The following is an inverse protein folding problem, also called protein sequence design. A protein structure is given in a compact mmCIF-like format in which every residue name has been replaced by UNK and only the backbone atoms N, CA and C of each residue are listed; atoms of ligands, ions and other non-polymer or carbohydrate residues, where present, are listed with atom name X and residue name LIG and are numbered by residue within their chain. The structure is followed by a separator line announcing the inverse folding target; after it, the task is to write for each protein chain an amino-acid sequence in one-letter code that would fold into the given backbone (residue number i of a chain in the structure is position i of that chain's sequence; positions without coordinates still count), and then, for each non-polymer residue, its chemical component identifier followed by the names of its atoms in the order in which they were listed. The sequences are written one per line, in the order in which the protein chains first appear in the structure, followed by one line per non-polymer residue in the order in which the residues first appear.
data_IF_202976431946
#
_entry.id   IF_202976431946
#
_cell.length_a   1.000
_cell.length_b   1.000
_cell.length_c   1.000
_cell.angle_alpha   90.00
_cell.angle_beta   90.00
_cell.angle_gamma   90.00
#
_symmetry.space_group_name_H-M   'P 1'
#
loop_
_entity.id
_entity.type
_entity.pdbx_description
1 polymer ?
#
# COMPACT_ATOMS: atom_id res chain seq x y z
N UNK A 1 -0.07 -15.39 9.07
CA UNK A 1 1.54 -15.55 9.38
C UNK A 1 1.86 -15.20 11.06
N UNK A 2 3.01 -16.09 11.36
CA UNK A 2 2.94 -15.56 12.79
C UNK A 2 4.33 -14.33 12.75
N UNK A 3 4.37 -13.47 13.73
CA UNK A 3 5.35 -12.70 14.17
C UNK A 3 6.67 -13.39 14.86
N UNK A 4 7.80 -12.64 14.92
CA UNK A 4 8.93 -13.45 14.93
C UNK A 4 9.82 -12.52 16.24
N UNK A 5 9.37 -12.79 17.56
CA UNK A 5 10.07 -12.15 18.64
C UNK A 5 11.44 -12.25 19.08
N UNK A 6 12.14 -11.91 19.36
CA UNK A 6 13.64 -12.22 19.52
C UNK A 6 13.87 -12.00 20.95
N UNK A 7 15.29 -13.13 21.75
CA UNK A 7 15.41 -12.88 22.72
C UNK A 7 16.12 -11.43 23.40
N UNK A 8 16.22 -11.01 24.76
CA UNK A 8 16.43 -9.66 24.78
C UNK A 8 17.64 -9.22 25.19
N UNK A 9 18.70 -10.06 24.42
CA UNK A 9 20.20 -9.65 24.97
C UNK A 9 20.39 -8.46 24.97
N UNK A 10 20.20 -7.56 23.78
CA UNK A 10 19.99 -6.22 23.60
C UNK A 10 19.34 -5.15 23.52
N UNK A 11 19.16 -4.14 24.11
CA UNK A 11 18.54 -2.88 23.84
C UNK A 11 17.51 -3.14 22.45
N UNK A 12 17.89 -3.22 21.36
CA UNK A 12 18.04 -3.61 19.98
C UNK A 12 16.93 -4.77 19.81
N UNK A 13 17.45 -6.05 19.90
CA UNK A 13 16.76 -6.98 20.10
C UNK A 13 15.32 -7.00 21.09
N UNK A 14 15.30 -6.77 22.00
CA UNK A 14 14.34 -6.78 22.79
C UNK A 14 13.01 -5.73 22.70
N UNK A 15 13.10 -5.20 21.33
CA UNK A 15 12.23 -4.28 21.17
C UNK A 15 11.97 -4.53 19.67
N UNK A 16 12.74 -5.55 19.28
CA UNK A 16 12.06 -6.10 17.84
C UNK A 16 11.47 -6.75 17.07
N UNK A 17 10.09 -7.00 16.64
CA UNK A 17 9.48 -7.93 16.13
C UNK A 17 9.44 -7.99 14.73
N UNK A 18 9.67 -8.70 14.11
CA UNK A 18 9.20 -9.28 12.64
C UNK A 18 8.28 -10.04 12.43
N UNK A 19 8.29 -10.29 10.81
CA UNK A 19 7.48 -11.14 10.11
C UNK A 19 8.10 -12.10 9.87
N UNK A 20 7.60 -13.54 10.16
CA UNK A 20 8.29 -14.84 9.82
C UNK A 20 7.91 -14.71 8.23
N UNK A 21 8.56 -15.26 7.76
CA UNK A 21 8.57 -15.51 5.97
C UNK A 21 8.99 -16.95 5.73
N UNK A 22 8.95 -17.92 6.52
CA UNK A 22 9.43 -19.33 6.07
C UNK A 22 8.65 -19.91 5.21
N UNK A 23 7.27 -19.75 5.43
CA UNK A 23 6.26 -19.90 4.00
C UNK A 23 6.54 -19.39 2.75
N UNK A 24 7.13 -18.07 2.14
CA UNK A 24 7.23 -17.82 1.17
C UNK A 24 8.58 -18.42 0.56
N UNK A 25 8.41 -18.16 -0.68
CA UNK A 25 9.58 -18.65 -1.73
C UNK A 25 10.66 -17.95 -1.40
N UNK A 26 12.06 -18.76 -1.00
CA UNK A 26 13.19 -18.57 -0.90
C UNK A 26 14.15 -17.98 -1.91
N UNK A 27 14.16 -18.40 -3.03
CA UNK A 27 14.78 -18.74 -4.53
C UNK A 27 14.92 -17.04 -5.13
N UNK A 28 14.96 -16.56 -6.26
CA UNK A 28 15.34 -15.55 -7.09
C UNK A 28 14.09 -15.33 -7.37
N UNK A 29 13.34 -13.89 -7.79
CA UNK A 29 12.39 -13.84 -8.50
C UNK A 29 12.81 -13.64 -9.88
N UNK A 30 11.18 -14.36 -10.48
CA UNK A 30 11.33 -14.10 -11.74
C UNK A 30 11.89 -13.32 -12.95
N UNK A 31 13.29 -13.28 -13.58
CA UNK A 31 14.36 -12.42 -13.91
C UNK A 31 13.62 -11.47 -15.20
N UNK A 32 12.88 -12.06 -16.29
CA UNK A 32 11.59 -11.56 -16.86
C UNK A 32 11.16 -10.52 -16.61
N UNK A 33 10.52 -10.68 -15.22
CA UNK A 33 9.58 -9.31 -14.75
C UNK A 33 10.42 -9.05 -13.60
N UNK A 34 11.30 -8.77 -13.96
CA UNK A 34 12.23 -7.19 -13.12
C UNK A 34 12.82 -6.63 -13.47
N UNK A 35 13.16 -5.64 -13.22
CA UNK A 35 13.87 -4.55 -13.60
C UNK A 35 14.57 -3.83 -12.04
N UNK A 36 15.32 -3.21 -13.13
CA UNK A 36 16.45 -1.99 -12.36
C UNK A 36 15.37 -1.26 -11.36
N UNK A 37 15.31 -0.55 -9.68
CA UNK A 37 14.71 0.17 -9.28
C UNK A 37 15.67 1.42 -8.92
N UNK A 38 15.83 2.76 -9.26
CA UNK A 38 16.57 3.75 -9.29
C UNK A 38 15.66 4.41 -8.40
N UNK A 39 16.00 4.45 -7.39
CA UNK A 39 15.50 5.32 -6.47
C UNK A 39 15.58 6.75 -6.56
N UNK A 40 15.06 7.06 -6.65
CA UNK A 40 14.96 9.30 -7.00
C UNK A 40 15.48 10.10 -5.55
N UNK A 41 15.61 8.67 -4.48
CA UNK A 41 15.86 9.72 -3.06
C UNK A 41 15.10 10.65 -2.38
N UNK A 42 14.30 11.43 -2.99
CA UNK A 42 12.84 12.22 -2.93
C UNK A 42 13.22 13.48 -3.67
N UNK A 43 14.30 13.21 -4.49
CA UNK A 43 14.41 14.61 -5.43
C UNK A 43 13.12 14.56 -6.94
N UNK A 44 12.92 15.31 -7.20
CA UNK A 44 12.45 15.65 -8.59
C UNK A 44 13.48 15.35 -9.86
N UNK A 45 12.35 15.86 -11.01
CA UNK A 45 13.12 15.56 -12.77
C UNK A 45 14.00 16.68 -12.30
N UNK A 46 14.57 17.80 -11.53
CA UNK A 46 15.35 18.97 -11.50
C UNK A 46 16.00 18.60 -11.06
N UNK A 47 16.42 17.64 -9.51
CA UNK A 47 17.44 17.25 -8.91
C UNK A 47 16.77 17.80 -7.68
N UNK A 48 15.58 18.82 -7.30
CA UNK A 48 15.44 19.22 -6.15
C UNK A 48 14.92 18.65 -5.32
N UNK A 49 15.17 18.25 -3.89
CA UNK A 49 14.49 17.63 -2.75
C UNK A 49 12.74 18.17 -2.76
N UNK A 50 12.20 17.31 -3.27
CA UNK A 50 10.45 17.57 -3.04
C UNK A 50 10.10 16.42 -2.09
N UNK A 51 10.41 15.86 -1.14
CA UNK A 51 10.16 14.83 -0.20
C UNK A 51 11.71 14.63 0.62
N UNK A 52 11.33 15.04 1.83
CA UNK A 52 12.59 15.08 2.58
C UNK A 52 12.91 13.62 3.17
N UNK A 53 13.67 13.84 3.76
CA UNK A 53 14.69 12.34 5.00
C UNK A 53 14.29 10.95 4.10
N UNK A 54 14.26 10.95 2.81
CA UNK A 54 14.49 9.81 1.86
C UNK A 54 16.05 9.21 1.28
N UNK A 55 16.70 8.37 1.23
CA UNK A 55 17.88 8.26 0.59
C UNK A 55 18.31 6.90 1.51
N UNK A 56 19.53 6.63 0.41
CA UNK A 56 20.38 5.16 1.02
C UNK A 56 19.69 4.39 0.96
N UNK A 57 19.50 2.68 1.46
CA UNK A 57 18.74 1.78 2.19
C UNK A 57 19.83 0.88 1.03
N UNK A 58 18.98 -0.43 0.77
CA UNK A 58 19.93 -1.65 0.51
C UNK A 58 18.86 -1.52 -1.00
N UNK A 59 19.91 -2.02 -2.25
CA UNK A 59 19.35 -1.65 -3.65
C UNK A 59 18.45 -2.96 -3.49
N UNK A 60 17.07 -2.80 -4.23
CA UNK A 60 16.05 -3.72 -4.47
C UNK A 60 15.79 -3.44 -6.46
N UNK A 61 15.16 -4.58 -6.73
CA UNK A 61 14.96 -5.39 -7.73
C UNK A 61 13.32 -4.76 -7.79
N UNK A 62 12.55 -3.98 -8.92
CA UNK A 62 11.44 -4.13 -9.06
C UNK A 62 10.78 -5.13 -9.49
N UNK A 63 9.63 -5.56 -9.10
CA UNK A 63 9.00 -6.78 -9.75
C UNK A 63 8.05 -6.36 -10.65
N UNK A 64 7.18 -5.79 -12.00
CA UNK A 64 6.82 -5.62 -12.83
C UNK A 64 4.97 -6.62 -12.23
N UNK A 65 4.91 -6.14 -11.39
CA UNK A 65 2.90 -6.37 -11.23
C UNK A 65 2.27 -5.60 -12.64
N UNK A 66 1.59 -6.78 -12.50
CA UNK A 66 -0.01 -6.56 -13.41
C UNK A 66 -0.91 -6.54 -12.90
N UNK A 67 -1.40 -4.76 -12.44
CA UNK A 67 -2.33 -4.11 -11.83
C UNK A 67 -3.90 -4.18 -12.93
N UNK A 68 -3.82 -4.55 -14.05
CA UNK A 68 -4.83 -4.63 -14.58
C UNK A 68 -5.69 -6.11 -15.23
N UNK A 69 -4.82 -6.61 -14.86
CA UNK A 69 -5.33 -8.21 -15.08
C UNK A 69 -6.29 -8.46 -16.32
N UNK A 70 -5.95 -7.70 -17.67
CA UNK A 70 -6.55 -8.11 -18.56
C UNK A 70 -6.94 -9.43 -19.52
N UNK A 71 -5.90 -10.25 -19.07
CA UNK A 71 -6.46 -11.36 -19.72
C UNK A 71 -7.36 -12.30 -19.22
N UNK A 72 -8.53 -12.12 -19.74
CA UNK A 72 -9.93 -12.62 -19.02
C UNK A 72 -9.97 -13.97 -19.87
N UNK A 73 -10.73 -14.86 -19.19
CA UNK A 73 -11.86 -16.09 -19.52
C UNK A 73 -10.62 -17.44 -19.58
N UNK A 74 -9.35 -16.95 -19.21
CA UNK A 74 -8.42 -17.95 -19.11
C UNK A 74 -7.77 -18.10 -17.58
N UNK A 75 -7.93 -19.38 -17.09
CA UNK A 75 -7.39 -19.70 -15.93
C UNK A 75 -6.08 -19.60 -15.87
N UNK A 76 -5.44 -19.37 -14.50
CA UNK A 76 -3.72 -19.28 -14.06
C UNK A 76 -3.89 -20.05 -12.96
N UNK A 77 -2.89 -21.03 -12.66
CA UNK A 77 -2.40 -21.37 -11.77
C UNK A 77 -1.31 -20.63 -10.76
N UNK A 78 -1.46 -20.62 -9.58
CA UNK A 78 -0.71 -19.96 -8.39
C UNK A 78 1.10 -20.96 -8.34
N UNK A 79 2.40 -20.17 -9.12
CA UNK A 79 3.29 -21.16 -9.09
C UNK A 79 4.15 -21.01 -7.97
N UNK A 80 3.98 -19.40 -7.26
CA UNK A 80 4.79 -19.54 -6.20
C UNK A 80 4.19 -17.91 -5.28
N UNK A 81 4.21 -18.34 -4.06
CA UNK A 81 4.19 -16.75 -3.59
C UNK A 81 5.56 -16.12 -2.81
N UNK A 82 6.04 -14.82 -2.94
CA UNK A 82 6.98 -14.17 -3.05
C UNK A 82 6.80 -13.27 -2.08
N UNK A 83 7.90 -12.85 -1.53
CA UNK A 83 8.39 -11.51 -0.89
C UNK A 83 8.68 -10.22 -1.55
N UNK A 84 7.86 -9.43 -1.54
CA UNK A 84 8.65 -8.04 -2.49
C UNK A 84 9.27 -6.81 -1.61
N UNK A 85 10.12 -6.44 -2.21
CA UNK A 85 11.32 -5.58 -0.98
C UNK A 85 10.13 -3.98 -1.25
N UNK A 86 9.69 -3.85 -2.50
CA UNK A 86 9.10 -2.55 -2.97
C UNK A 86 8.07 -2.07 -2.33
N UNK A 87 7.17 -3.24 -1.87
CA UNK A 87 5.91 -3.17 -1.64
C UNK A 87 5.15 -3.95 0.15
N UNK A 88 4.31 -3.64 0.93
CA UNK A 88 4.46 -4.07 2.36
C UNK A 88 3.17 -5.46 2.05
N UNK A 89 2.38 -5.94 0.91
CA UNK A 89 2.35 -6.91 0.70
C UNK A 89 2.76 -8.03 -0.12
N UNK A 90 2.74 -9.36 0.44
CA UNK A 90 3.07 -10.23 -0.75
C UNK A 90 2.49 -10.23 -2.50
N UNK A 91 3.45 -11.28 -3.50
CA UNK A 91 3.09 -10.92 -4.21
C UNK A 91 2.34 -12.58 -5.12
N UNK A 92 2.02 -13.12 -5.76
CA UNK A 92 1.83 -14.27 -6.46
C UNK A 92 2.79 -14.44 -7.85
N UNK A 93 3.27 -15.24 -8.56
CA UNK A 93 3.55 -15.38 -9.46
C UNK A 93 2.95 -16.60 -10.26
N UNK A 94 2.03 -16.18 -10.89
CA UNK A 94 1.27 -17.03 -11.50
C UNK A 94 1.17 -17.47 -13.26
N UNK A 95 0.79 -18.68 -13.91
CA UNK A 95 1.14 -19.48 -15.09
C UNK A 95 0.04 -19.21 -15.48
N UNK A 96 -0.57 -18.87 -17.12
CA UNK A 96 -1.27 -18.89 -17.33
C UNK A 96 -1.44 -20.59 -18.45
N UNK A 97 -2.54 -21.01 -18.86
CA UNK A 97 -2.26 -21.86 -19.97
C UNK A 97 -1.06 -22.09 -21.15
N UNK A 98 -1.08 -20.71 -21.69
CA UNK A 98 -0.11 -20.68 -22.68
C UNK A 98 1.29 -20.22 -22.13
N UNK A 99 1.27 -20.81 -20.57
CA UNK A 99 2.61 -20.70 -20.38
C UNK A 99 3.30 -19.34 -20.37
N UNK A 100 2.41 -18.10 -20.42
CA UNK A 100 2.65 -17.04 -19.89
C UNK A 100 2.67 -16.89 -18.42
N UNK A 101 3.62 -15.83 -17.83
CA UNK A 101 3.87 -15.51 -16.03
C UNK A 101 3.68 -14.09 -16.44
N UNK A 102 2.74 -14.15 -14.83
CA UNK A 102 2.49 -12.23 -14.36
C UNK A 102 2.88 -12.33 -12.94
N UNK A 103 2.82 -11.01 -12.35
CA UNK A 103 3.04 -11.42 -11.18
C UNK A 103 1.54 -10.41 -10.56
N UNK A 104 1.33 -11.06 -9.71
CA UNK A 104 -0.17 -10.55 -9.18
C UNK A 104 -0.12 -10.18 -7.74
N UNK A 105 -0.70 -9.10 -7.19
CA UNK A 105 -1.17 -9.55 -5.78
C UNK A 105 -1.39 -10.30 -5.29
N UNK A 106 -0.88 -10.73 -3.76
CA UNK A 106 -1.02 -11.90 -2.95
C UNK A 106 -2.30 -12.25 -2.31
N UNK A 107 -3.64 -12.18 -2.11
CA UNK A 107 -4.94 -12.29 -1.19
C UNK A 107 -4.60 -13.23 -0.13
N UNK A 108 -5.12 -12.86 0.80
CA UNK A 108 -5.24 -13.72 2.60
C UNK A 108 -5.30 -15.09 1.80
N UNK A 109 -4.84 -15.87 2.61
CA UNK A 109 -5.12 -17.53 2.47
C UNK A 109 -4.92 -18.05 0.86
N UNK A 110 -4.53 -17.86 -0.03
CA UNK A 110 -3.91 -18.15 -1.32
C UNK A 110 -2.74 -18.96 -0.85
N UNK A 111 -3.30 -20.44 -1.87
CA UNK A 111 -2.32 -21.58 -1.43
C UNK A 111 -0.83 -21.77 -3.18
N UNK A 112 -0.10 -21.96 -2.91
CA UNK A 112 0.58 -22.54 -4.23
C UNK A 112 -0.61 -23.83 -4.69
N UNK A 113 -0.55 -23.39 -6.11
CA UNK A 113 -1.70 -24.56 -6.89
C UNK A 113 -3.10 -24.09 -6.91
N UNK A 114 -3.40 -22.87 -6.56
CA UNK A 114 -4.85 -22.06 -6.56
C UNK A 114 -4.97 -22.02 -8.04
N UNK A 115 -6.07 -22.02 -8.67
CA UNK A 115 -6.41 -21.60 -9.89
C UNK A 115 -7.39 -20.40 -9.76
N UNK A 116 -6.70 -19.11 -10.80
CA UNK A 116 -7.84 -18.27 -10.13
C UNK A 116 -8.24 -18.28 -11.56
N UNK A 117 -9.23 -17.10 -12.08
CA UNK A 117 -9.61 -16.40 -13.28
C UNK A 117 -9.99 -15.09 -12.90
N UNK A 118 -9.68 -14.31 -14.41
CA UNK A 118 -10.38 -12.89 -14.34
C UNK A 118 -11.72 -12.93 -15.63
N UNK A 119 -12.37 -11.64 -15.10
CA UNK A 119 -13.86 -11.45 -15.95
C UNK A 119 -14.65 -11.69 -15.41
N UNK A 120 -16.04 -11.32 -16.22
CA UNK A 120 -17.41 -11.60 -15.87
C UNK A 120 -17.73 -12.94 -15.09
N UNK A 121 -16.83 -13.76 -15.89
CA UNK A 121 -18.02 -15.65 -16.22
C UNK A 121 -16.54 -15.97 -14.73
N UNK A 122 -15.91 -15.26 -14.01
CA UNK A 122 -15.24 -15.86 -12.59
C UNK A 122 -15.67 -15.93 -11.72
N UNK A 123 -15.72 -17.11 -10.85
CA UNK A 123 -16.30 -17.52 -9.62
C UNK A 123 -15.93 -16.69 -8.71
N UNK A 124 -16.95 -16.39 -8.05
CA UNK A 124 -16.86 -15.78 -6.31
C UNK A 124 -15.53 -16.06 -5.40
N UNK A 125 -14.72 -16.41 -5.97
CA UNK A 125 -13.84 -17.40 -5.00
C UNK A 125 -12.42 -16.04 -4.78
N UNK A 126 -11.74 -15.90 -3.34
CA UNK A 126 -10.43 -15.49 -3.55
C UNK A 126 -9.46 -15.58 -4.13
N UNK A 127 -9.01 -14.13 -5.05
CA UNK A 127 -7.88 -14.27 -5.82
C UNK A 127 -8.60 -13.86 -7.24
N UNK A 128 -10.01 -14.13 -7.48
CA UNK A 128 -10.55 -13.78 -8.93
C UNK A 128 -10.63 -12.55 -8.99
N UNK A 129 -10.80 -12.04 -10.13
CA UNK A 129 -11.36 -10.42 -10.59
C UNK A 129 -11.93 -10.22 -11.34
N UNK A 130 -13.04 -9.69 -10.78
CA UNK A 130 -14.73 -9.18 -11.78
C UNK A 130 -14.90 -7.87 -11.38
N UNK A 131 -15.58 -7.60 -12.48
CA UNK A 131 -16.02 -6.17 -12.67
C UNK A 131 -17.28 -6.10 -11.48
N UNK A 132 -17.14 -4.51 -11.02
CA UNK A 132 -18.00 -4.31 -9.47
C UNK A 132 -18.99 -4.77 -9.86
N UNK A 133 -19.82 -4.50 -10.88
CA UNK A 133 -21.10 -5.18 -10.91
C UNK A 133 -21.93 -6.69 -10.45
N UNK A 134 -20.93 -7.52 -10.66
CA UNK A 134 -20.59 -8.89 -11.03
C UNK A 134 -20.09 -9.23 -9.24
N UNK A 135 -19.82 -8.46 -8.52
CA UNK A 135 -19.61 -8.35 -7.32
C UNK A 135 -20.62 -8.40 -5.91
N UNK A 136 -21.23 -8.96 -4.85
CA UNK A 136 -22.00 -9.16 -3.99
C UNK A 136 -21.65 -7.64 -3.38
N UNK A 137 -22.66 -6.94 -2.90
CA UNK A 137 -22.83 -6.28 -1.39
C UNK A 137 -22.27 -6.82 -0.33
N UNK A 138 -21.05 -6.38 0.76
CA UNK A 138 -20.60 -7.03 1.57
C UNK A 138 -19.12 -7.88 1.86
N UNK A 139 -19.23 -7.75 0.08
CA UNK A 139 -17.45 -8.92 -0.17
C UNK A 139 -16.23 -7.84 0.13
N UNK A 140 -15.23 -8.24 0.86
CA UNK A 140 -14.09 -7.69 0.82
C UNK A 140 -13.17 -7.66 -0.12
N UNK A 141 -12.78 -6.94 -1.28
CA UNK A 141 -12.50 -6.93 -2.52
C UNK A 141 -10.96 -5.76 -1.99
N UNK A 142 -9.97 -6.02 -3.03
CA UNK A 142 -8.81 -5.80 -3.11
C UNK A 142 -8.37 -4.68 -4.60
N UNK A 143 -7.38 -3.99 -4.65
CA UNK A 143 -6.84 -3.42 -6.41
C UNK A 143 -7.99 -3.16 -7.24
N UNK A 144 -8.56 -2.33 -6.80
CA UNK A 144 -9.78 -1.94 -7.49
C UNK A 144 -9.56 -0.62 -8.26
N UNK A 145 -9.93 -0.67 -9.65
CA UNK A 145 -10.03 0.54 -10.25
C UNK A 145 -10.95 1.34 -9.69
N UNK A 146 -10.27 2.54 -10.46
CA UNK A 146 -11.08 4.29 -10.07
C UNK A 146 -11.93 4.33 -11.57
N UNK A 147 -11.26 4.09 -12.79
CA UNK A 147 -11.95 3.70 -14.07
C UNK A 147 -11.88 2.46 -14.64
N UNK A 148 -12.74 2.02 -15.51
CA UNK A 148 -12.11 0.92 -16.51
C UNK A 148 -11.27 0.87 -16.77
N UNK A 149 -11.03 -0.04 -16.91
CA UNK A 149 -8.99 -0.61 -18.07
C UNK A 149 -8.10 0.78 -17.08
N UNK A 150 -8.46 1.40 -15.89
CA UNK A 150 -6.75 1.77 -15.45
C UNK A 150 -6.20 1.30 -14.84
N UNK A 151 -6.64 0.08 -14.35
CA UNK A 151 -5.52 -0.83 -13.74
C UNK A 151 -5.84 -0.61 -12.41
N UNK A 152 -5.76 -1.74 -11.21
CA UNK A 152 -6.12 -1.36 -9.77
C UNK A 152 -4.99 -0.32 -9.09
N UNK A 153 -5.80 0.52 -8.63
CA UNK A 153 -5.02 1.62 -7.36
C UNK A 153 -5.57 1.90 -5.99
N UNK A 154 -6.82 1.24 -5.59
CA UNK A 154 -7.63 1.04 -4.60
C UNK A 154 -7.06 -0.15 -3.76
N UNK A 155 -7.02 0.11 -2.42
CA UNK A 155 -6.40 -1.19 -1.45
C UNK A 155 -5.45 -2.03 -2.26
N UNK A 156 -3.90 -1.89 -2.18
CA UNK A 156 -2.86 -2.23 -2.19
C UNK A 156 -1.71 -2.76 -1.45
N UNK A 157 -1.96 -1.52 -0.20
CA UNK A 157 -1.57 -2.07 0.86
C UNK A 157 -1.55 -3.62 1.86
N UNK A 158 -0.86 -3.86 2.17
CA UNK A 158 -0.90 -5.51 2.89
C UNK A 158 -2.21 -4.99 4.14
N UNK A 159 -2.78 -6.42 4.18
CA UNK A 159 -3.77 -5.81 4.89
C UNK A 159 -5.38 -5.50 4.51
N UNK A 160 -5.11 -4.90 3.83
CA UNK A 160 -6.12 -3.77 3.21
C UNK A 160 -7.14 -4.25 2.53
N UNK A 161 -8.44 -4.21 2.33
CA UNK A 161 -9.37 -4.06 1.77
C UNK A 161 -10.84 -3.30 1.70
N UNK A 162 -11.25 -3.57 0.51
CA UNK A 162 -12.39 -2.11 0.74
C UNK A 162 -13.60 -2.83 0.60
N UNK A 163 -15.04 -3.08 0.74
CA UNK A 163 -16.53 -3.26 1.14
C UNK A 163 -17.32 -2.79 -0.17
N UNK A 164 -17.91 -3.32 -0.81
CA UNK A 164 -19.11 -3.05 -1.64
C UNK A 164 -19.92 -2.18 -0.41
N UNK A 165 -20.61 -1.49 -0.86
CA UNK A 165 -21.74 -1.35 0.48
C UNK A 165 -23.19 -0.71 -0.46
N UNK A 166 -23.32 -0.57 -1.87
CA UNK A 166 -24.60 -0.65 -2.31
C UNK A 166 -24.44 -0.47 -3.67
N UNK A 167 -24.60 -0.17 -4.65
CA UNK A 167 -25.00 0.30 -6.03
C UNK A 167 -26.36 1.13 -6.18
N UNK A 168 -25.78 2.56 -6.98
CA UNK A 168 -26.74 3.48 -7.34
C UNK A 168 -26.45 3.74 -9.14
N UNK A 169 -27.45 3.12 -9.60
CA UNK A 169 -27.29 3.18 -11.05
C UNK A 169 -26.04 2.33 -11.48
N UNK A 170 -25.40 3.42 -12.37
CA UNK A 170 -23.80 2.67 -12.91
C UNK A 170 -23.38 2.84 -12.41
N UNK A 171 -23.10 2.65 -10.80
CA UNK A 171 -21.93 3.45 -10.08
C UNK A 171 -22.08 2.51 -8.77
N UNK A 172 -20.70 1.72 -8.35
CA UNK A 172 -20.70 0.69 -7.33
C UNK A 172 -20.54 1.96 -6.03
N UNK A 173 -21.31 1.51 -5.01
CA UNK A 173 -20.93 2.69 -3.80
C UNK A 173 -19.66 1.62 -2.64
N UNK A 174 -18.07 2.21 -2.68
CA UNK A 174 -17.12 1.46 -2.06
C UNK A 174 -16.92 2.08 -0.85
N UNK A 175 -16.93 1.41 0.33
CA UNK A 175 -16.26 1.61 1.42
C UNK A 175 -14.96 1.59 1.72
N UNK A 176 -14.16 2.79 1.93
CA UNK A 176 -12.73 2.59 2.13
C UNK A 176 -12.45 2.18 3.52
N UNK A 177 -11.03 1.67 3.37
CA UNK A 177 -10.67 1.70 5.30
C UNK A 177 -10.42 2.86 6.05
N UNK A 178 -10.71 4.18 5.47
CA UNK A 178 -10.74 5.35 5.94
C UNK A 178 -12.00 5.72 6.46
N UNK A 179 -13.07 4.28 6.23
CA UNK A 179 -14.26 5.09 6.04
C UNK A 179 -15.09 5.90 5.19
N UNK A 180 -14.11 6.85 4.39
CA UNK A 180 -14.78 7.43 3.12
C UNK A 180 -15.61 6.31 2.42
N UNK A 181 -16.87 6.61 1.53
CA UNK A 181 -17.83 6.19 0.98
C UNK A 181 -17.51 6.77 -0.49
N UNK A 182 -17.17 6.15 -1.32
CA UNK A 182 -17.24 6.83 -3.06
C UNK A 182 -17.96 6.18 -3.80
N UNK A 183 -18.21 6.50 -4.91
CA UNK A 183 -18.70 6.22 -6.30
C UNK A 183 -17.60 5.75 -7.16
N UNK A 184 -17.58 4.44 -7.74
CA UNK A 184 -16.80 3.96 -8.94
C UNK A 184 -17.81 3.59 -9.64
N UNK A 185 -17.66 3.67 -10.78
CA UNK A 185 -18.20 2.79 -12.37
C UNK A 185 -18.01 1.26 -12.06
N UNK A 186 -19.23 1.21 -12.51
CA UNK A 186 -19.06 -1.08 -12.05
C UNK A 186 -18.77 -1.33 -12.57
N UNK A 187 -18.27 -1.03 -13.58
CA UNK A 187 -17.58 -1.81 -15.19
C UNK A 187 -15.74 -1.87 -14.67
N UNK A 188 -15.50 -1.10 -13.73
CA UNK A 188 -14.52 -1.52 -13.18
C UNK A 188 -13.93 -2.41 -12.51
N UNK A 189 -12.80 -3.07 -12.18
CA UNK A 189 -12.10 -4.27 -12.45
C UNK A 189 -11.64 -4.11 -10.53
N UNK A 190 -12.07 -5.54 -10.17
CA UNK A 190 -11.64 -5.80 -8.80
C UNK A 190 -11.46 -7.40 -8.32
N UNK A 191 -10.44 -7.13 -7.39
CA UNK A 191 -10.20 -8.45 -6.51
C UNK A 191 -10.36 -9.04 -5.73
N UNK A 192 -11.45 -9.95 -5.20
CA UNK A 192 -12.41 -10.97 -4.09
C UNK A 192 -10.94 -10.97 -3.29
N UNK A 193 -11.05 -10.67 -1.99
CA UNK A 193 -10.54 -11.01 -0.75
C UNK A 193 -9.58 -9.77 -0.20
N UNK A 194 -9.61 -10.28 1.10
CA UNK A 194 -8.23 -8.89 1.73
C UNK A 194 -6.59 -9.24 1.47
N UNK A 195 -5.92 -7.83 1.17
CA UNK A 195 -4.75 -8.39 0.62
C UNK A 195 -3.94 -9.53 2.08
N UNK A 196 -3.05 -9.51 1.54
CA UNK A 196 -1.87 -10.61 2.02
C UNK A 196 -1.37 -9.28 3.24
N UNK A 197 -0.53 -10.39 4.46
CA UNK A 197 0.51 -9.84 5.38
C UNK A 197 -0.07 -8.60 6.77
N UNK A 198 -1.27 -8.89 6.95
CA UNK A 198 -1.91 -8.06 7.57
C UNK A 198 -1.23 -7.82 9.19
N UNK A 199 -0.23 -8.45 9.32
CA UNK A 199 0.86 -7.78 10.69
C UNK A 199 1.64 -7.02 10.57
N UNK A 200 1.49 -6.79 9.09
CA UNK A 200 3.05 -5.74 8.86
C UNK A 200 2.98 -4.30 9.56
N UNK A 201 1.46 -3.79 10.28
CA UNK A 201 1.60 -2.99 10.96
C UNK A 201 2.16 -3.20 12.07
N UNK A 202 1.79 -4.54 13.12
CA UNK A 202 2.63 -4.66 14.01
C UNK A 202 3.98 -4.89 14.30
N UNK A 203 4.96 -4.73 13.27
CA UNK A 203 6.35 -4.91 13.24
C UNK A 203 6.70 -3.77 13.46
N UNK A 204 7.58 -3.86 14.68
CA UNK A 204 8.62 -3.01 15.59
C UNK A 204 10.20 -3.46 14.98
N UNK A 205 10.78 -2.16 14.21
CA UNK A 205 12.01 -2.26 13.83
C UNK A 205 12.85 -2.37 15.12
N UNK A 206 13.10 -2.17 15.85
CA UNK A 206 13.99 -2.34 17.08
C UNK A 206 15.57 -1.41 16.37
N UNK A 207 15.92 -1.06 15.80
CA UNK A 207 16.82 0.01 16.01
C UNK A 207 16.93 1.04 15.02
N UNK A 208 17.56 2.34 15.05
CA UNK A 208 17.42 3.36 13.89
C UNK A 208 18.36 2.86 12.98
N UNK A 209 19.18 1.71 12.77
CA UNK A 209 19.83 1.25 11.35
C UNK A 209 19.39 0.56 10.85
N UNK A 210 18.30 0.19 11.08
CA UNK A 210 17.09 -0.98 10.25
C UNK A 210 16.31 0.16 9.25
N UNK A 211 15.63 1.41 10.11
CA UNK A 211 15.42 2.40 9.45
C UNK A 211 15.93 2.79 8.13
N UNK A 212 17.70 2.80 8.54
CA UNK A 212 18.23 3.84 7.55
C UNK A 212 18.44 2.13 6.15
N UNK A 213 18.41 0.92 6.48
CA UNK A 213 18.35 0.06 5.47
C UNK A 213 16.76 0.17 4.49
N UNK A 214 15.95 0.29 5.11
CA UNK A 214 14.59 0.71 4.77
C UNK A 214 14.66 1.77 3.82
N UNK A 215 15.85 2.76 3.80
CA UNK A 215 15.89 4.46 2.96
C UNK A 215 15.14 5.60 3.84
N UNK A 216 15.19 5.36 4.79
CA UNK A 216 14.61 6.47 5.52
C UNK A 216 15.85 7.00 6.44
N UNK A 217 15.73 8.35 6.40
CA UNK A 217 17.02 9.09 6.92
C UNK A 217 16.55 10.21 8.29
N UNK A 218 16.92 9.81 9.40
CA UNK A 218 16.72 11.11 10.32
C UNK A 218 15.80 12.11 10.00
N UNK A 219 15.22 12.37 10.98
CA UNK A 219 14.19 13.69 10.70
C UNK A 219 14.37 14.93 11.86
N UNK A 220 14.64 15.89 11.06
CA UNK A 220 15.00 16.99 12.26
C UNK A 220 13.87 17.48 12.70
N UNK A 221 13.28 18.07 13.79
CA UNK A 221 12.21 18.41 14.47
C UNK A 221 12.13 19.84 14.43
N UNK A 222 11.16 20.67 13.91
CA UNK A 222 11.25 22.30 13.49
C UNK A 222 11.69 22.85 14.72
N UNK A 223 11.73 22.23 16.51
CA UNK A 223 11.68 23.39 17.59
C UNK A 223 13.12 23.16 17.76
N UNK A 224 13.94 22.57 17.13
CA UNK A 224 15.57 22.35 17.13
C UNK A 224 16.27 22.87 15.83
N UNK A 225 15.35 23.82 14.82
CA UNK A 225 16.20 24.23 13.99
C UNK A 225 15.81 25.99 14.35
N UNK A 226 17.18 27.01 13.68
CA UNK A 226 16.81 28.15 13.78
C UNK A 226 15.39 28.91 13.53
N UNK A 227 14.95 30.23 13.75
CA UNK A 227 13.96 30.94 13.63
C UNK A 227 13.82 31.07 12.22
N UNK A 228 14.70 31.04 11.20
CA UNK A 228 15.17 31.27 10.06
C UNK A 228 14.23 29.94 9.03
N UNK A 229 14.45 28.41 9.71
CA UNK A 229 14.59 27.74 9.42
C UNK A 229 13.01 26.87 9.33
N UNK A 230 12.38 27.40 10.48
CA UNK A 230 11.20 26.86 10.89
C UNK A 230 10.54 28.07 11.97
N UNK A 231 8.91 28.06 11.48
CA UNK A 231 8.35 28.82 12.50
C UNK A 231 8.50 28.38 14.11
N UNK A 232 8.68 27.60 14.79
CA UNK A 232 9.13 26.86 15.91
C UNK A 232 10.15 27.01 16.61
N UNK A 233 11.41 27.37 15.39
CA UNK A 233 13.18 27.57 15.88
C UNK A 233 12.84 29.07 16.67
N UNK A 234 14.36 28.52 17.25
CA UNK A 234 14.88 29.54 18.68
C UNK A 234 14.27 29.22 19.49
N UNK A 235 14.94 30.22 20.21
CA UNK A 235 15.03 29.94 22.07
C UNK A 235 16.13 29.39 22.84
N UNK A 236 16.41 29.49 23.83
CA UNK A 236 17.67 29.10 24.81
C UNK A 236 16.98 27.44 25.08
N UNK A 237 18.58 26.85 24.73
CA UNK A 237 17.92 25.01 26.01
C UNK A 237 17.23 24.47 25.11
N UNK A 238 15.87 24.03 25.61
CA UNK A 238 14.59 23.35 25.37
C UNK A 238 13.49 23.98 25.68
N UNK A 239 13.45 24.89 24.82
CA UNK A 239 12.47 25.90 24.26
C UNK A 239 11.12 25.50 23.66
N UNK A 240 9.87 25.36 23.94
CA UNK A 240 8.46 25.17 23.87
C UNK A 240 8.55 25.83 22.34
N UNK A 241 7.60 25.16 21.53
CA UNK A 241 7.50 25.73 20.17
C UNK A 241 6.76 26.79 20.22
N UNK A 242 6.36 27.55 21.40
CA UNK A 242 5.48 28.96 21.72
C UNK A 242 4.24 29.28 20.77
N UNK A 243 3.91 28.65 19.74
CA UNK A 243 2.34 28.82 18.77
C UNK A 243 1.59 27.00 18.90
N UNK A 244 0.31 27.27 18.21
CA UNK A 244 0.45 26.08 17.51
C UNK A 244 0.93 25.35 16.83
N UNK A 245 1.12 24.03 16.38
CA UNK A 245 1.89 23.49 15.61
C UNK A 245 1.65 23.45 14.14
N UNK A 246 2.59 24.18 13.22
CA UNK A 246 2.43 24.50 12.19
C UNK A 246 3.35 23.68 11.17
N UNK A 247 3.87 23.49 9.97
CA UNK A 247 4.80 23.10 8.64
C UNK A 247 5.32 24.09 9.17
N UNK A 248 7.19 24.08 8.54
CA UNK A 248 7.93 24.59 7.91
C UNK A 248 7.78 25.76 6.84
N UNK A 249 6.19 25.79 5.91
CA UNK A 249 5.25 26.80 5.57
C UNK A 249 4.32 27.70 6.17
N UNK A 250 4.49 27.68 7.49
CA UNK A 250 3.45 28.52 8.40
C UNK A 250 2.12 27.50 9.00
N UNK A 251 1.85 26.62 7.94
CA UNK A 251 0.55 26.03 7.59
C UNK A 251 0.28 25.35 8.72
N UNK A 252 -1.52 25.24 9.46
CA UNK A 252 -1.35 24.46 10.63
C UNK A 252 -1.33 23.42 10.22
N UNK A 253 -0.87 22.62 11.27
CA UNK A 253 -0.45 21.08 10.95
C UNK A 253 -1.71 20.18 11.96
N UNK A 254 -2.25 20.76 12.33
CA UNK A 254 -4.01 20.05 12.83
C UNK A 254 -4.62 20.89 12.48
N UNK A 255 -5.56 20.17 12.09
CA UNK A 255 -7.20 20.17 11.60
C UNK A 255 -7.60 20.81 10.59
N UNK A 256 -6.25 21.24 9.52
CA UNK A 256 -6.64 22.30 8.45
C UNK A 256 -7.24 20.62 7.16
N UNK A 257 -7.97 21.24 6.61
CA UNK A 257 -8.74 20.28 5.43
C UNK A 257 -7.76 20.75 4.20
N UNK A 258 -6.92 20.07 4.22
CA UNK A 258 -5.66 20.03 2.47
C UNK A 258 -6.05 19.91 1.52
N UNK A 259 -7.32 19.07 1.05
CA UNK A 259 -7.93 18.26 -0.10
C UNK A 259 -9.07 19.62 -0.69
N UNK A 260 -8.37 19.81 -1.94
CA UNK A 260 -8.91 21.02 -2.64
C UNK A 260 -9.31 20.37 -4.35
N UNK A 261 -9.41 19.02 -4.44
CA UNK A 261 -9.81 18.41 -5.99
C UNK A 261 -11.15 18.52 -6.31
N UNK A 262 -11.38 19.65 -6.41
CA UNK A 262 -12.96 19.84 -7.16
C UNK A 262 -13.53 18.44 -8.36
N UNK A 263 -12.60 18.42 -9.05
CA UNK A 263 -13.09 17.20 -10.17
C UNK A 263 -13.56 16.09 -9.62
N UNK A 264 -12.76 15.66 -8.59
CA UNK A 264 -13.01 14.54 -7.71
C UNK A 264 -14.23 14.35 -7.01
N UNK A 265 -14.47 15.16 -6.05
CA UNK A 265 -15.10 15.63 -4.95
C UNK A 265 -16.54 14.98 -5.13
N UNK A 266 -17.07 15.25 -6.76
CA UNK A 266 -18.31 14.25 -6.49
C UNK A 266 -18.96 12.92 -6.77
N UNK A 267 -17.45 12.37 -6.66
CA UNK A 267 -18.05 10.55 -6.72
C UNK A 267 -17.57 10.44 -4.81
N UNK A 268 -17.20 11.69 -4.13
CA UNK A 268 -17.46 11.33 -2.55
C UNK A 268 -18.86 11.40 -2.24
N UNK A 269 -19.52 10.52 -1.55
CA UNK A 269 -21.03 10.21 -0.91
C UNK A 269 -20.42 11.04 0.51
N UNK A 270 -19.97 9.70 0.88
CA UNK A 270 -19.55 10.09 2.41
C UNK A 270 -18.05 10.08 2.75
N UNK A 271 -17.80 11.33 3.49
CA UNK A 271 -16.29 11.41 4.03
C UNK A 271 -16.00 10.79 5.05
N UNK A 272 -14.65 10.80 5.28
CA UNK A 272 -14.18 9.79 6.33
C UNK A 272 -14.78 11.02 7.80
N UNK A 273 -15.52 10.30 8.91
CA UNK A 273 -15.88 10.96 10.47
C UNK A 273 -14.78 11.25 10.33
N UNK A 274 -15.06 12.91 11.21
CA UNK A 274 -13.35 13.10 11.60
C UNK A 274 -13.57 12.51 13.75
N UNK A 275 -12.30 12.04 13.72
CA UNK A 275 -12.26 11.62 15.47
C UNK A 275 -11.99 13.33 15.90
N UNK A 276 -13.42 13.15 17.18
CA UNK A 276 -13.58 14.04 18.04
C UNK A 276 -12.51 13.91 19.10
N UNK A 277 -11.34 14.76 19.06
CA UNK A 277 -10.45 14.82 19.90
C UNK A 277 -10.99 14.63 21.10
#
# INVERSE_FOLDING_TARGET
MALKSFKPYTKSTRGTILIDRTGLWKGKPYKPLTSVNNASKGRNNFGRITSRNHGGGHKQKYRQIDFYRRKFDSFAEVERIEYDPNRTCYIMLVKFEDNQKFYYLAPQGIKVGDKIKNGSNAEIKVGNCLPLQDIPVGIDIHNVELQPGAGGKIARSAGTSVTISGVDGNYSLIKMTSGEVRKIDSRSMATIGVLSNPDKKNIKIGKAGRSRWLGRRPHTRGVVMNPVDHPHGGGEGKSAGGRHPVSPQGQSAKGLKTRNNKRTEKFIVRRRKKKRA
#
